data_IF_348861429201
#
_entry.id   IF_348861429201
#
_cell.length_a   1.000
_cell.length_b   1.000
_cell.length_c   1.000
_cell.angle_alpha   90.00
_cell.angle_beta   90.00
_cell.angle_gamma   90.00
#
_symmetry.space_group_name_H-M   'P 1'
#
loop_
_entity.id
_entity.type
_entity.pdbx_description
1 polymer ?
#
# COMPACT_ATOMS: atom_id res chain seq x y z
N UNK A 1 -10.27 7.82 -7.16
CA UNK A 1 -11.54 7.02 -6.40
C UNK A 1 -11.80 7.33 -5.19
N UNK A 2 -13.21 7.83 -4.97
CA UNK A 2 -14.03 8.05 -4.32
C UNK A 2 -14.10 7.02 -3.06
N UNK A 3 -14.40 6.14 -3.88
CA UNK A 3 -15.34 4.95 -2.82
C UNK A 3 -14.59 4.36 -1.88
N UNK A 4 -13.70 3.90 -2.50
CA UNK A 4 -12.57 3.40 -1.41
C UNK A 4 -12.22 3.74 -0.07
N UNK A 5 -12.43 3.22 0.71
CA UNK A 5 -11.96 3.40 2.13
C UNK A 5 -10.76 2.48 2.99
N UNK A 6 -10.61 1.34 2.07
CA UNK A 6 -9.65 0.33 2.77
C UNK A 6 -9.14 -0.18 2.00
N UNK A 7 -8.06 -0.39 1.95
CA UNK A 7 -7.24 -2.03 1.05
C UNK A 7 -6.87 -2.64 2.30
N UNK A 8 -7.88 -3.93 2.17
CA UNK A 8 -7.56 -5.11 3.09
C UNK A 8 -7.21 -6.37 2.36
N UNK A 9 -7.62 -7.08 3.14
CA UNK A 9 -7.26 -8.78 2.55
C UNK A 9 -8.40 -8.96 1.18
N UNK A 10 -9.16 -8.23 1.07
CA UNK A 10 -9.30 -8.44 -0.69
C UNK A 10 -8.72 -7.94 -1.89
N UNK A 11 -7.69 -7.06 -1.06
CA UNK A 11 -6.66 -6.46 -2.71
C UNK A 11 -5.42 -7.65 -2.47
N UNK A 12 -5.24 -8.90 -1.91
CA UNK A 12 -3.81 -9.86 -1.66
C UNK A 12 -4.59 -10.50 -2.84
N UNK A 13 -5.87 -10.78 -2.41
CA UNK A 13 -5.70 -12.12 -3.09
C UNK A 13 -6.14 -13.13 -2.48
N UNK A 14 -6.02 -15.08 -3.17
CA UNK A 14 -6.15 -16.28 -2.28
C UNK A 14 -4.93 -16.64 -1.90
N UNK A 15 -3.52 -15.83 -2.83
CA UNK A 15 -2.60 -16.47 -2.98
C UNK A 15 -2.00 -16.70 -1.52
N UNK A 16 -0.96 -17.49 -1.11
CA UNK A 16 0.06 -17.68 -0.39
C UNK A 16 1.28 -16.64 -0.35
N UNK A 17 1.10 -15.85 -1.91
CA UNK A 17 2.40 -15.38 -1.72
C UNK A 17 1.92 -14.21 -2.57
N UNK A 18 1.43 -13.05 -2.28
CA UNK A 18 0.44 -12.33 -3.16
C UNK A 18 1.88 -11.72 -3.60
N UNK A 19 1.47 -10.76 -5.11
CA UNK A 19 2.51 -9.75 -5.86
C UNK A 19 4.28 -10.14 -5.50
N UNK A 20 4.43 -11.31 -5.94
CA UNK A 20 5.91 -11.93 -5.97
C UNK A 20 7.12 -11.61 -6.84
N UNK A 21 6.33 -10.53 -7.66
CA UNK A 21 7.46 -9.77 -8.40
C UNK A 21 6.78 -8.19 -8.98
N UNK A 22 5.91 -8.11 -8.15
CA UNK A 22 5.47 -6.73 -7.87
C UNK A 22 6.99 -5.62 -7.49
N UNK A 23 7.30 -4.83 -8.26
CA UNK A 23 8.39 -3.49 -8.04
C UNK A 23 7.81 -2.23 -7.70
N UNK A 24 6.79 -2.06 -9.13
CA UNK A 24 6.06 -0.68 -8.37
C UNK A 24 5.24 -0.71 -7.68
N UNK A 25 4.51 0.07 -6.68
CA UNK A 25 2.91 0.57 -6.24
C UNK A 25 3.00 2.02 -6.29
N UNK A 26 1.29 2.29 -7.35
CA UNK A 26 0.74 3.00 -6.84
C UNK A 26 -0.22 3.61 -6.59
N UNK A 27 -0.35 4.55 -5.41
CA UNK A 27 -1.82 5.09 -5.16
C UNK A 27 -1.65 6.22 -5.21
N UNK A 28 -3.12 6.96 -6.22
CA UNK A 28 -3.00 7.94 -6.49
C UNK A 28 -4.72 8.39 -6.25
N UNK A 29 -5.13 9.77 -5.96
CA UNK A 29 -6.33 10.25 -5.79
C UNK A 29 -7.22 9.81 -5.29
N UNK A 30 -7.18 9.10 -4.05
CA UNK A 30 -8.02 8.36 -3.02
C UNK A 30 -7.91 9.03 -2.18
N UNK A 31 -9.17 9.67 -1.95
CA UNK A 31 -9.12 10.95 -0.98
C UNK A 31 -10.24 10.55 0.04
N UNK A 32 -10.79 9.65 -0.02
CA UNK A 32 -11.77 8.44 0.71
C UNK A 32 -10.56 7.15 1.75
N UNK A 33 -9.95 6.86 1.64
CA UNK A 33 -8.81 6.42 1.99
C UNK A 33 -8.51 6.18 3.13
N UNK A 34 -8.95 5.43 4.10
CA UNK A 34 -8.45 5.70 5.61
C UNK A 34 -7.49 4.86 5.78
N UNK A 35 -7.89 3.49 5.26
CA UNK A 35 -6.73 2.30 6.36
C UNK A 35 -5.76 1.29 5.25
N UNK A 36 -5.19 0.99 5.53
CA UNK A 36 -4.05 0.12 4.53
C UNK A 36 -4.08 -1.33 5.77
N UNK A 37 -4.57 -2.48 5.49
CA UNK A 37 -5.13 -3.50 6.52
C UNK A 37 -3.81 -4.27 6.24
N UNK A 38 -3.31 -5.01 7.33
CA UNK A 38 -1.89 -5.85 6.92
C UNK A 38 -2.42 -7.03 6.39
N UNK A 39 -1.64 -8.23 5.68
CA UNK A 39 -2.48 -9.26 5.11
C UNK A 39 -1.53 -9.64 6.11
N UNK A 40 -2.04 -11.48 6.63
CA UNK A 40 -1.97 -12.25 7.73
C UNK A 40 -0.23 -12.44 7.10
N UNK A 41 0.32 -12.87 6.39
CA UNK A 41 1.37 -13.09 6.30
C UNK A 41 2.30 -12.43 5.82
N UNK A 42 3.53 -13.17 6.09
CA UNK A 42 4.75 -11.36 6.12
C UNK A 42 5.13 -11.18 5.22
N UNK A 43 5.43 -11.59 4.12
CA UNK A 43 5.57 -11.88 2.70
C UNK A 43 4.81 -11.36 1.63
N UNK A 44 4.08 -10.12 1.55
CA UNK A 44 3.04 -9.63 0.34
C UNK A 44 4.14 -8.85 -0.92
N UNK A 45 5.10 -8.09 -0.30
CA UNK A 45 5.74 -7.44 -1.28
C UNK A 45 7.22 -7.91 -1.47
N UNK A 46 8.01 -8.93 -1.31
CA UNK A 46 9.32 -9.39 -1.75
C UNK A 46 10.01 -8.64 -2.54
N UNK A 47 9.47 -7.93 -4.04
CA UNK A 47 10.27 -7.55 -5.03
C UNK A 47 9.66 -5.80 -4.74
N UNK A 48 9.08 -5.33 -4.40
CA UNK A 48 8.58 -3.78 -4.09
C UNK A 48 9.70 -2.85 -4.18
N UNK A 49 10.11 -2.11 -4.95
CA UNK A 49 10.97 -1.05 -4.93
C UNK A 49 10.83 0.36 -4.67
N UNK A 50 9.32 0.56 -5.18
CA UNK A 50 8.86 1.86 -5.50
C UNK A 50 7.56 1.65 -4.67
N UNK A 51 7.01 2.40 -3.64
CA UNK A 51 5.58 2.86 -3.25
C UNK A 51 5.46 4.43 -3.12
N UNK A 52 4.74 5.00 -4.35
CA UNK A 52 3.69 5.75 -4.01
C UNK A 52 2.64 5.82 -3.88
N UNK A 53 2.74 7.08 -3.30
CA UNK A 53 0.89 7.29 -2.54
C UNK A 53 0.59 9.04 -3.05
N UNK A 54 -0.15 9.54 -3.38
CA UNK A 54 -0.40 10.76 -4.24
C UNK A 54 -1.90 10.91 -3.67
N UNK A 55 -1.93 12.20 -3.17
CA UNK A 55 -3.22 13.08 -3.27
C UNK A 55 -3.87 11.50 -2.23
N UNK A 56 -4.10 11.41 -1.32
CA UNK A 56 -4.37 10.45 -0.32
C UNK A 56 -4.34 11.26 1.16
N UNK A 57 -5.59 12.39 0.94
CA UNK A 57 -4.99 12.97 1.97
C UNK A 57 -6.02 12.37 3.66
N UNK A 58 -6.68 11.44 3.61
CA UNK A 58 -7.34 10.80 4.84
C UNK A 58 -6.64 9.87 5.27
N UNK A 59 -5.36 8.92 4.49
CA UNK A 59 -4.59 7.85 5.09
C UNK A 59 -4.17 7.59 6.25
N UNK A 60 -4.38 7.03 7.24
CA UNK A 60 -4.14 6.69 8.33
C UNK A 60 -3.45 5.68 8.79
N UNK A 61 -2.27 5.85 9.48
CA UNK A 61 -1.36 4.27 9.55
C UNK A 61 -0.10 4.42 9.51
N UNK A 62 0.20 3.88 9.18
CA UNK A 62 1.90 3.22 8.50
C UNK A 62 1.28 2.37 7.49
N UNK A 63 2.44 2.41 6.28
CA UNK A 63 2.93 1.75 5.08
C UNK A 63 2.61 0.26 5.99
N UNK A 64 3.33 -1.44 4.84
CA UNK A 64 3.24 -2.25 5.49
C UNK A 64 4.79 -2.36 6.23
N UNK A 65 4.65 -3.23 7.39
CA UNK A 65 5.78 -3.40 7.44
C UNK A 65 6.16 -4.86 6.67
N UNK A 66 8.04 -4.61 6.55
CA UNK A 66 8.31 -5.97 6.03
C UNK A 66 8.89 -5.90 4.48
N UNK A 67 8.93 -4.29 4.04
CA UNK A 67 9.22 -3.91 2.44
C UNK A 67 10.74 -4.18 2.30
N UNK A 68 10.74 -5.36 2.34
CA UNK A 68 12.77 -5.42 2.71
C UNK A 68 13.73 -4.70 0.93
N UNK A 69 12.66 -4.80 0.13
CA UNK A 69 13.42 -4.50 -1.41
C UNK A 69 12.84 -2.95 -1.30
N UNK A 70 12.63 -2.06 -0.59
CA UNK A 70 11.84 -1.02 -0.51
C UNK A 70 12.99 -0.39 -1.13
N UNK A 71 13.26 0.66 -1.90
CA UNK A 71 14.25 1.43 -2.33
C UNK A 71 13.66 2.67 -2.08
N UNK A 72 12.52 3.05 -2.69
CA UNK A 72 11.54 4.33 -2.66
C UNK A 72 10.36 4.49 -2.38
N UNK A 73 10.05 5.73 -1.34
CA UNK A 73 9.02 5.84 -0.57
C UNK A 73 9.06 7.28 -0.98
N UNK A 74 7.56 7.51 -2.28
CA UNK A 74 7.25 8.80 -2.14
C UNK A 74 5.57 9.47 -1.87
N UNK A 75 5.37 10.06 -0.65
CA UNK A 75 4.55 10.57 -0.15
C UNK A 75 4.07 12.16 -0.47
N UNK A 76 3.23 12.23 -1.36
CA UNK A 76 3.07 13.22 -1.83
C UNK A 76 0.78 13.78 -1.61
N UNK A 77 1.12 15.15 -0.80
CA UNK A 77 -0.32 15.71 -0.49
C UNK A 77 -1.08 14.15 0.17
N UNK A 78 -0.49 13.14 1.10
CA UNK A 78 -0.79 11.93 1.96
C UNK A 78 -0.85 12.72 3.18
N UNK A 79 -1.76 12.74 4.03
CA UNK A 79 -1.22 13.01 5.61
C UNK A 79 -0.01 12.37 5.81
N UNK A 80 1.59 13.17 5.96
CA UNK A 80 2.77 12.72 6.24
C UNK A 80 2.19 12.53 8.04
N UNK A 81 2.72 11.15 8.42
CA UNK A 81 3.13 10.79 9.62
C UNK A 81 2.99 11.59 10.95
#
# INVERSE_FOLDING_TARGET
MAAVRSVGPEFYGESSLPFPVLETLEFEDMHNWKKWLPFAQDQVFPCLKLLSIRNCPQLEGKVPENLDSLATLKLLNARNW
#
